data_IF_603369127843
#
_entry.id   IF_603369127843
#
_cell.length_a   1.000
_cell.length_b   1.000
_cell.length_c   1.000
_cell.angle_alpha   90.00
_cell.angle_beta   90.00
_cell.angle_gamma   90.00
#
_symmetry.space_group_name_H-M   'P 1'
#
loop_
_entity.id
_entity.type
_entity.pdbx_description
1 polymer ?
#
# COMPACT_ATOMS: atom_id res chain seq x y z
N UNK A 1 14.02 -0.17 -13.71
CA UNK A 1 13.60 -1.62 -13.49
C UNK A 1 14.03 -2.81 -13.14
N UNK A 2 14.34 -3.70 -12.12
CA UNK A 2 15.29 -5.03 -11.97
C UNK A 2 14.57 -5.99 -12.02
N UNK A 3 14.25 -7.19 -13.37
CA UNK A 3 13.55 -8.32 -13.16
C UNK A 3 14.03 -9.29 -11.72
N UNK A 4 15.26 -9.03 -11.04
CA UNK A 4 15.64 -10.16 -10.20
C UNK A 4 14.94 -9.71 -8.85
N UNK A 5 14.11 -11.10 -8.63
CA UNK A 5 13.37 -11.31 -7.26
C UNK A 5 14.21 -10.82 -5.90
N UNK A 6 15.53 -10.89 -5.95
CA UNK A 6 16.40 -10.94 -4.80
C UNK A 6 16.48 -9.20 -4.19
N UNK A 7 16.63 -8.52 -5.54
CA UNK A 7 16.88 -7.02 -5.55
C UNK A 7 15.19 -6.35 -5.30
N UNK A 8 14.12 -6.39 -6.17
CA UNK A 8 13.14 -6.54 -5.67
C UNK A 8 12.69 -6.61 -3.91
N UNK A 9 13.08 -7.59 -3.58
CA UNK A 9 12.18 -8.31 -2.25
C UNK A 9 13.27 -7.56 -1.29
N UNK A 10 14.30 -6.51 -1.41
CA UNK A 10 15.52 -6.19 -0.46
C UNK A 10 14.42 -4.66 -0.76
N UNK A 11 14.28 -4.29 -1.76
CA UNK A 11 13.93 -2.59 -2.27
C UNK A 11 11.71 -2.43 -1.56
N UNK A 12 11.74 -3.61 -1.34
CA UNK A 12 10.53 -3.30 -0.95
C UNK A 12 10.05 -3.16 0.83
N UNK A 13 10.95 -4.09 1.11
CA UNK A 13 11.07 -4.25 2.89
C UNK A 13 12.00 -3.60 3.30
N UNK A 14 12.88 -3.19 2.65
CA UNK A 14 13.78 -1.91 2.85
C UNK A 14 13.64 -0.33 2.90
N UNK A 15 12.23 -0.17 2.05
CA UNK A 15 11.84 1.25 2.04
C UNK A 15 11.95 2.27 2.91
N UNK A 16 11.85 3.32 3.00
CA UNK A 16 11.46 4.49 4.30
C UNK A 16 9.86 4.49 3.85
N UNK A 17 9.56 4.99 4.63
CA UNK A 17 7.98 5.52 5.35
C UNK A 17 7.24 5.85 4.05
N UNK A 18 8.01 7.07 3.67
CA UNK A 18 7.13 7.86 2.38
C UNK A 18 7.17 6.92 1.35
N UNK A 19 7.44 6.05 0.69
CA UNK A 19 8.10 4.67 -0.05
C UNK A 19 6.56 3.74 0.40
N UNK A 20 6.72 3.58 1.56
CA UNK A 20 6.23 2.41 2.20
C UNK A 20 4.73 2.72 2.22
N UNK A 21 3.87 3.79 2.69
CA UNK A 21 2.96 3.91 2.29
C UNK A 21 2.13 4.08 0.81
N UNK A 22 2.65 4.15 -0.35
CA UNK A 22 2.53 4.33 -1.31
C UNK A 22 2.63 2.25 -1.75
N UNK A 23 3.60 1.63 -1.51
CA UNK A 23 3.83 0.41 -1.41
C UNK A 23 2.79 -0.46 -0.76
N UNK A 24 2.55 0.16 0.76
CA UNK A 24 1.67 -0.82 1.52
C UNK A 24 0.25 0.07 1.33
N UNK A 25 -0.11 0.16 0.13
CA UNK A 25 -1.84 0.15 -0.41
C UNK A 25 -2.85 -0.75 -0.28
N UNK A 26 -4.07 -0.62 -0.15
CA UNK A 26 -5.06 -1.26 -0.19
C UNK A 26 -6.28 -1.00 -0.60
N UNK A 27 -6.72 -1.54 -1.81
CA UNK A 27 -8.13 -1.30 -2.28
C UNK A 27 -9.47 -0.58 -1.75
N UNK A 28 -10.08 0.12 -1.88
CA UNK A 28 -11.43 0.17 -0.75
C UNK A 28 -12.53 -0.49 -1.26
N UNK A 29 -13.40 -0.89 -0.17
CA UNK A 29 -14.82 -1.48 -1.00
C UNK A 29 -15.58 -0.57 -1.59
N UNK A 30 -16.33 -1.39 -2.37
CA UNK A 30 -17.19 -0.76 -3.27
C UNK A 30 -17.93 0.49 -3.12
N UNK A 31 -18.65 0.41 -2.40
CA UNK A 31 -19.31 1.76 -0.56
C UNK A 31 -18.17 2.50 -0.37
N UNK A 32 -17.09 2.10 0.09
CA UNK A 32 -16.61 3.25 0.25
C UNK A 32 -15.81 4.04 -0.91
N UNK A 33 -16.03 3.54 -2.42
CA UNK A 33 -15.23 3.73 -3.39
C UNK A 33 -16.47 4.95 -3.74
N UNK A 34 -17.44 4.44 -3.86
CA UNK A 34 -18.73 5.27 -4.03
C UNK A 34 -18.32 6.65 -3.51
N UNK A 35 -18.35 6.55 -2.07
CA UNK A 35 -18.31 7.77 -1.33
C UNK A 35 -17.41 8.61 -1.52
N UNK A 36 -16.17 7.97 -1.18
CA UNK A 36 -14.95 8.99 -1.43
C UNK A 36 -14.33 9.17 -2.57
N UNK A 37 -15.07 8.35 -4.06
CA UNK A 37 -14.28 8.93 -4.98
C UNK A 37 -13.04 8.33 -5.37
N UNK A 38 -12.24 7.69 -4.03
CA UNK A 38 -10.63 6.98 -4.26
C UNK A 38 -10.52 5.92 -4.41
N UNK A 39 -9.76 5.16 -5.04
CA UNK A 39 -9.63 3.45 -5.62
C UNK A 39 -9.29 2.93 -5.01
N UNK A 40 -8.03 3.40 -3.92
CA UNK A 40 -6.93 2.76 -2.63
C UNK A 40 -6.78 3.45 -1.42
N UNK A 41 -6.55 3.04 -0.52
CA UNK A 41 -6.07 4.38 0.44
C UNK A 41 -4.77 3.27 1.20
N UNK A 42 -3.61 4.11 1.63
CA UNK A 42 -3.11 3.02 2.53
C UNK A 42 -3.17 2.77 3.57
N UNK A 43 -2.86 1.58 4.03
CA UNK A 43 -3.42 1.08 4.95
C UNK A 43 -2.52 1.24 6.18
N UNK A 44 -2.98 2.59 7.19
CA UNK A 44 -2.01 2.54 7.95
C UNK A 44 -2.27 1.56 9.27
N UNK A 45 -1.17 1.57 10.23
CA UNK A 45 -2.16 0.03 11.28
C UNK A 45 -2.87 0.62 12.13
N UNK A 46 -3.64 1.87 12.01
CA UNK A 46 -4.37 2.42 12.69
C UNK A 46 -5.71 2.11 12.10
N UNK A 47 -6.30 1.50 11.03
CA UNK A 47 -7.44 1.19 10.38
C UNK A 47 -7.58 -0.06 10.07
N UNK A 48 -7.14 -1.38 10.85
CA UNK A 48 -7.36 -2.23 11.56
C UNK A 48 -7.95 -2.63 13.06
N UNK A 49 -9.43 -2.38 12.44
CA UNK A 49 -10.03 -3.24 13.87
C UNK A 49 -9.63 -4.19 14.35
N UNK A 50 -8.80 -4.08 16.02
CA UNK A 50 -8.85 -5.40 16.56
C UNK A 50 -10.04 -6.20 16.76
#
# INVERSE_FOLDING_TARGET
>A
ISSSRRKSRKAHFSAPSSVRRKLMSATLSKELREKYGVRSFSTTLSSIPR
#
